data_IF_528670679531
#
_entry.id   IF_528670679531
#
_cell.length_a   1.000
_cell.length_b   1.000
_cell.length_c   1.000
_cell.angle_alpha   90.00
_cell.angle_beta   90.00
_cell.angle_gamma   90.00
#
_symmetry.space_group_name_H-M   'P 1'
#
loop_
_entity.id
_entity.type
_entity.pdbx_description
1 polymer ?
#
# COMPACT_ATOMS: atom_id res chain seq x y z
N UNK A 1 3.70 31.14 -68.74
CA UNK A 1 4.29 30.78 -67.31
C UNK A 1 4.70 31.77 -66.70
N UNK A 2 4.61 33.02 -65.52
CA UNK A 2 5.32 33.47 -64.94
C UNK A 2 6.17 33.51 -64.14
N UNK A 3 7.75 33.36 -63.73
CA UNK A 3 8.01 34.83 -63.15
C UNK A 3 8.33 34.78 -61.95
N UNK A 4 9.50 34.89 -61.06
CA UNK A 4 9.99 35.48 -60.28
C UNK A 4 10.15 35.05 -58.89
N UNK A 5 11.45 34.96 -58.47
CA UNK A 5 12.18 34.65 -58.01
C UNK A 5 11.70 35.27 -56.26
N UNK A 6 11.90 34.15 -55.25
CA UNK A 6 11.50 34.87 -53.98
C UNK A 6 12.40 35.50 -53.08
N UNK A 7 12.22 36.10 -52.85
CA UNK A 7 12.51 37.34 -52.01
C UNK A 7 12.40 37.19 -50.61
N UNK A 8 13.85 37.37 -49.44
CA UNK A 8 13.36 38.70 -48.32
C UNK A 8 13.73 37.58 -46.66
N UNK A 9 14.54 38.15 -46.14
CA UNK A 9 14.88 38.46 -44.63
C UNK A 9 14.84 36.73 -43.84
N UNK A 10 15.25 36.43 -42.55
CA UNK A 10 16.19 37.56 -42.10
C UNK A 10 15.78 36.21 -40.63
N UNK A 11 17.02 37.16 -39.73
CA UNK A 11 16.96 37.09 -38.03
C UNK A 11 17.85 36.07 -37.62
N UNK A 12 18.73 35.16 -37.90
CA UNK A 12 19.62 34.61 -36.66
C UNK A 12 19.62 35.48 -35.50
N UNK A 13 18.98 34.80 -34.61
CA UNK A 13 18.75 35.28 -33.16
C UNK A 13 19.02 33.80 -32.45
N UNK A 14 19.81 32.78 -32.72
CA UNK A 14 20.19 31.65 -31.51
C UNK A 14 20.53 33.00 -30.22
N UNK A 15 19.70 33.01 -29.04
CA UNK A 15 20.09 33.10 -28.16
C UNK A 15 19.86 32.06 -26.91
N UNK A 16 21.26 32.09 -26.64
CA UNK A 16 21.99 30.88 -26.24
C UNK A 16 21.26 31.40 -24.38
N UNK A 17 20.61 30.34 -23.77
CA UNK A 17 20.52 31.10 -22.32
C UNK A 17 21.55 30.02 -21.36
N UNK A 18 22.77 30.20 -21.14
CA UNK A 18 23.43 30.12 -20.24
C UNK A 18 22.38 29.96 -18.72
N UNK A 19 21.79 29.55 -17.93
CA UNK A 19 21.18 30.19 -16.82
C UNK A 19 21.77 28.88 -15.69
N UNK A 20 22.71 28.81 -14.96
CA UNK A 20 23.28 28.01 -13.72
C UNK A 20 23.07 29.10 -12.83
N UNK A 21 21.17 28.73 -12.34
CA UNK A 21 20.72 28.33 -11.22
C UNK A 21 20.27 27.58 -10.26
N UNK A 22 20.29 27.11 -9.16
CA UNK A 22 20.23 25.77 -8.23
C UNK A 22 18.65 26.01 -8.06
N UNK A 23 18.23 25.12 -7.92
CA UNK A 23 16.24 25.35 -8.03
C UNK A 23 15.83 25.51 -6.78
N UNK A 24 15.56 26.62 -6.52
CA UNK A 24 14.45 26.84 -5.53
C UNK A 24 13.25 26.05 -5.82
N UNK A 25 12.98 25.40 -6.98
CA UNK A 25 12.13 24.84 -7.25
C UNK A 25 11.85 23.23 -6.74
N UNK A 26 12.91 23.27 -6.44
CA UNK A 26 13.13 21.38 -6.06
C UNK A 26 12.97 21.78 -4.31
N UNK A 27 13.18 22.63 -3.72
CA UNK A 27 12.95 22.68 -2.39
C UNK A 27 11.54 22.96 -2.33
N UNK A 28 10.68 23.97 -3.17
CA UNK A 28 9.48 24.27 -2.88
C UNK A 28 8.60 22.51 -3.29
N UNK A 29 8.76 21.48 -3.94
CA UNK A 29 8.37 20.49 -4.30
C UNK A 29 8.39 19.78 -3.15
N UNK A 30 9.90 19.71 -2.26
CA UNK A 30 10.08 19.13 -1.47
C UNK A 30 9.25 19.65 -0.11
N UNK A 31 8.84 20.80 0.23
CA UNK A 31 8.00 21.06 1.09
C UNK A 31 6.55 20.84 1.05
N UNK A 32 6.11 21.16 -0.38
CA UNK A 32 5.29 20.21 -0.83
C UNK A 32 4.71 18.78 -0.58
N UNK A 33 5.33 18.33 -1.10
CA UNK A 33 5.75 16.80 -0.75
C UNK A 33 5.45 16.33 0.62
N UNK A 34 6.42 16.95 1.68
CA UNK A 34 5.66 16.22 3.04
C UNK A 34 5.00 16.76 3.63
N UNK A 35 4.48 17.96 3.41
CA UNK A 35 2.79 18.39 3.25
C UNK A 35 1.71 17.83 2.86
N UNK A 36 1.88 17.10 1.48
CA UNK A 36 1.19 16.21 1.03
C UNK A 36 0.67 14.63 2.14
N UNK A 37 2.41 14.53 2.62
CA UNK A 37 2.35 13.16 3.14
C UNK A 37 1.55 13.05 4.67
N UNK A 38 1.95 14.39 5.61
CA UNK A 38 1.28 14.47 6.52
C UNK A 38 -0.11 14.76 6.52
N UNK A 39 -0.85 15.23 5.14
CA UNK A 39 -2.24 15.65 4.82
C UNK A 39 -2.40 14.08 4.95
N UNK A 40 -1.88 12.87 4.13
CA UNK A 40 -2.34 11.51 3.99
C UNK A 40 -2.39 10.48 4.84
N UNK A 41 -1.28 11.26 5.69
CA UNK A 41 -0.97 10.40 7.19
C UNK A 41 -1.96 10.60 8.13
N UNK A 42 -2.65 12.09 8.71
CA UNK A 42 -3.74 12.48 9.03
C UNK A 42 -4.59 11.57 8.73
N UNK A 43 -4.98 11.24 7.36
CA UNK A 43 -6.53 10.50 6.96
C UNK A 43 -6.25 9.16 7.59
N UNK A 44 -5.36 8.63 7.81
CA UNK A 44 -4.67 7.33 8.13
C UNK A 44 -4.55 6.98 9.90
N UNK A 45 -4.94 8.23 10.39
CA UNK A 45 -4.33 8.02 12.04
C UNK A 45 -6.08 8.63 12.78
N UNK A 46 -6.79 8.42 12.16
CA UNK A 46 -8.06 8.20 13.06
C UNK A 46 -8.43 6.76 13.56
N UNK A 47 -8.07 6.12 14.71
CA UNK A 47 -8.89 5.01 14.99
C UNK A 47 -10.03 5.65 15.62
N UNK A 48 -11.03 5.13 14.16
CA UNK A 48 -12.47 5.01 14.25
C UNK A 48 -13.29 4.62 15.49
N UNK A 49 -13.27 5.45 16.28
CA UNK A 49 -14.66 5.15 17.54
C UNK A 49 -15.66 4.40 16.74
N UNK A 50 -15.69 2.93 17.01
CA UNK A 50 -16.46 2.67 15.94
C UNK A 50 -17.89 1.83 17.35
N UNK A 51 -18.13 3.04 17.56
CA UNK A 51 -19.95 3.10 18.24
C UNK A 51 -20.63 3.79 17.64
N UNK A 52 -21.15 4.04 16.45
CA UNK A 52 -22.24 4.28 15.93
C UNK A 52 -22.35 3.28 15.33
N UNK A 53 -23.64 2.78 15.63
CA UNK A 53 -24.98 1.38 15.31
C UNK A 53 -25.20 1.39 13.93
N UNK A 54 -24.66 2.56 13.56
CA UNK A 54 -25.29 2.96 11.90
C UNK A 54 -24.11 2.39 10.42
N UNK A 55 -23.27 1.85 10.98
CA UNK A 55 -22.12 1.19 10.23
C UNK A 55 -22.48 0.07 9.20
N UNK A 56 -22.76 0.51 7.23
CA UNK A 56 -23.10 -0.86 6.82
C UNK A 56 -22.16 -1.97 7.10
N UNK A 57 -22.94 -2.76 7.45
CA UNK A 57 -22.41 -4.47 7.31
C UNK A 57 -21.38 -4.49 6.85
N UNK A 58 -20.98 -3.89 5.52
CA UNK A 58 -19.84 -4.50 4.72
C UNK A 58 -18.58 -3.10 4.80
N UNK A 59 -19.17 -2.26 5.52
CA UNK A 59 -17.75 -1.03 5.87
C UNK A 59 -17.42 -1.56 7.25
N UNK A 60 -17.88 -2.59 8.19
CA UNK A 60 -17.99 -3.03 9.71
C UNK A 60 -17.19 -3.98 9.25
N UNK A 61 -17.19 -4.93 8.10
CA UNK A 61 -16.74 -6.09 7.59
C UNK A 61 -14.86 -5.41 7.24
N UNK A 62 -14.97 -4.89 6.77
CA UNK A 62 -13.76 -4.44 5.95
C UNK A 62 -12.83 -3.70 7.07
N UNK A 63 -13.27 -2.79 8.04
CA UNK A 63 -12.66 -2.12 8.73
C UNK A 63 -11.97 -3.31 9.46
N UNK A 64 -12.69 -4.16 10.30
CA UNK A 64 -12.21 -5.42 10.83
C UNK A 64 -11.03 -5.78 10.08
N UNK A 65 -11.46 -6.67 8.99
CA UNK A 65 -10.66 -7.38 7.66
C UNK A 65 -9.27 -6.57 7.54
N UNK A 66 -9.36 -5.03 7.11
CA UNK A 66 -8.08 -4.49 7.17
C UNK A 66 -7.31 -4.39 8.80
N UNK A 67 -7.70 -4.56 10.12
CA UNK A 67 -7.23 -4.64 10.68
C UNK A 67 -6.10 -5.83 11.05
N UNK A 68 -6.89 -6.56 10.86
CA UNK A 68 -6.59 -8.16 11.26
C UNK A 68 -5.78 -8.75 10.10
N UNK A 69 -5.75 -8.08 9.17
CA UNK A 69 -5.16 -8.25 8.08
C UNK A 69 -3.27 -7.36 8.08
N UNK A 70 -3.56 -6.73 9.03
CA UNK A 70 -2.75 -5.69 9.41
C UNK A 70 -1.77 -6.65 10.58
N UNK A 71 -2.36 -7.07 11.18
CA UNK A 71 -1.96 -7.82 12.43
C UNK A 71 -0.99 -8.58 11.90
N UNK A 72 -1.48 -9.45 10.75
CA UNK A 72 -1.13 -11.13 10.44
C UNK A 72 -0.03 -10.30 9.27
N UNK A 73 0.08 -9.72 8.75
CA UNK A 73 1.44 -8.72 8.43
C UNK A 73 2.52 -8.68 9.17
N UNK A 74 2.00 -7.60 10.42
CA UNK A 74 2.96 -7.53 11.48
C UNK A 74 3.93 -8.47 12.19
N UNK A 75 2.97 -9.66 12.19
CA UNK A 75 3.62 -11.17 12.91
C UNK A 75 4.20 -12.03 11.90
N UNK A 76 4.31 -11.63 10.86
CA UNK A 76 5.01 -12.24 9.82
C UNK A 76 6.36 -10.95 9.51
N UNK A 77 6.04 -9.86 10.06
CA UNK A 77 7.80 -9.19 9.34
C UNK A 77 8.43 -9.40 10.67
N UNK A 78 7.56 -9.68 11.86
CA UNK A 78 8.22 -10.34 13.17
C UNK A 78 9.20 -11.52 12.91
N UNK A 79 8.43 -12.43 12.38
CA UNK A 79 9.02 -13.69 11.80
C UNK A 79 10.24 -13.67 11.30
N UNK A 80 10.23 -12.62 10.04
CA UNK A 80 11.47 -12.54 9.32
C UNK A 80 12.43 -11.94 9.91
N UNK A 81 12.49 -10.91 10.92
CA UNK A 81 13.16 -9.94 11.89
C UNK A 81 14.16 -10.54 12.70
N UNK A 82 13.33 -11.36 13.48
CA UNK A 82 13.65 -12.72 14.17
C UNK A 82 14.43 -13.52 14.28
N UNK A 83 15.28 -14.02 15.49
CA UNK A 83 16.25 -14.77 15.86
C UNK A 83 15.17 -15.95 15.73
N UNK A 84 15.69 -17.12 15.60
CA UNK A 84 15.18 -18.86 14.62
C UNK A 84 14.17 -19.36 15.90
N UNK A 85 14.30 -18.72 17.28
CA UNK A 85 13.76 -19.31 19.10
C UNK A 85 12.05 -18.33 19.04
N UNK A 86 12.54 -17.49 18.55
CA UNK A 86 11.57 -16.53 18.60
C UNK A 86 10.28 -16.26 17.31
N UNK A 87 11.18 -17.16 16.06
CA UNK A 87 9.97 -17.02 14.91
C UNK A 87 8.93 -17.67 14.69
N UNK A 88 9.05 -19.08 15.64
CA UNK A 88 8.17 -20.08 15.63
C UNK A 88 6.80 -19.15 16.16
N UNK A 89 6.99 -19.22 17.46
CA UNK A 89 5.61 -18.39 18.34
C UNK A 89 4.97 -17.14 17.63
N UNK A 90 6.16 -16.24 16.74
CA UNK A 90 5.01 -15.31 15.70
C UNK A 90 4.55 -15.87 14.34
N UNK A 91 4.92 -17.47 13.96
CA UNK A 91 4.87 -17.85 12.88
C UNK A 91 3.17 -18.76 13.60
N UNK A 92 3.16 -19.37 14.32
CA UNK A 92 2.06 -19.81 15.37
C UNK A 92 0.92 -18.87 15.34
N UNK A 93 1.17 -17.16 15.84
CA UNK A 93 0.03 -16.11 15.86
C UNK A 93 -0.43 -15.69 14.75
N UNK A 94 0.86 -15.77 13.58
CA UNK A 94 0.45 -15.46 12.30
C UNK A 94 -0.52 -16.11 11.66
N UNK A 95 -0.40 -17.86 11.47
CA UNK A 95 -1.39 -18.72 11.26
C UNK A 95 -2.57 -18.58 11.72
N UNK A 96 -2.95 -18.26 13.32
CA UNK A 96 -4.09 -18.14 14.05
C UNK A 96 -5.10 -17.16 13.30
N UNK A 97 -4.45 -15.46 13.22
CA UNK A 97 -4.58 -14.61 12.46
C UNK A 97 -5.06 -14.76 11.24
N UNK A 98 -4.56 -15.79 10.20
CA UNK A 98 -4.59 -16.76 9.17
C UNK A 98 -6.38 -16.92 9.16
N UNK A 99 -6.60 -17.49 9.74
CA UNK A 99 -7.97 -18.46 10.88
C UNK A 99 -8.75 -17.73 10.83
N UNK A 100 -8.58 -16.84 11.71
CA UNK A 100 -9.66 -15.29 11.71
C UNK A 100 -10.11 -15.18 10.83
N UNK A 101 -9.17 -14.29 9.82
CA UNK A 101 -9.47 -13.83 8.76
C UNK A 101 -10.61 -14.46 7.73
N UNK A 102 -9.82 -15.70 7.62
CA UNK A 102 -10.76 -17.05 7.54
C UNK A 102 -11.90 -17.06 7.53
N UNK A 103 -12.24 -16.89 9.22
CA UNK A 103 -13.78 -17.09 9.95
C UNK A 103 -14.45 -15.43 9.54
N UNK A 104 -13.76 -14.87 9.89
CA UNK A 104 -14.66 -13.11 9.47
C UNK A 104 -15.30 -13.78 7.95
N UNK A 105 -14.52 -13.95 7.06
CA UNK A 105 -14.73 -13.95 5.45
C UNK A 105 -16.16 -14.93 5.65
N UNK A 106 -16.01 -16.23 5.86
CA UNK A 106 -17.23 -16.87 6.10
C UNK A 106 -18.35 -16.25 6.41
N UNK A 107 -18.15 -16.03 7.91
CA UNK A 107 -19.35 -15.28 8.62
C UNK A 107 -20.09 -14.15 7.99
N UNK A 108 -19.30 -13.37 7.05
CA UNK A 108 -19.60 -11.94 6.12
C UNK A 108 -20.16 -12.50 4.76
N UNK A 109 -19.92 -13.68 4.08
CA UNK A 109 -19.81 -14.20 3.03
C UNK A 109 -21.35 -13.60 2.34
N UNK A 110 -22.42 -14.12 3.09
CA UNK A 110 -23.29 -13.76 2.22
C UNK A 110 -23.75 -12.39 2.40
N UNK A 111 -23.36 -11.11 2.99
CA UNK A 111 -23.63 -10.16 3.21
C UNK A 111 -22.86 -9.26 2.44
N UNK A 112 -21.32 -9.60 2.04
CA UNK A 112 -20.75 -8.94 1.03
C UNK A 112 -20.88 -9.05 -0.64
N UNK A 113 -21.07 -8.16 -1.24
CA UNK A 113 -20.71 -7.98 -2.70
C UNK A 113 -19.56 -9.04 -3.13
N UNK A 114 -20.02 -9.62 -4.27
CA UNK A 114 -19.24 -10.71 -4.65
C UNK A 114 -17.56 -9.96 -5.31
N UNK A 115 -17.56 -8.60 -5.17
CA UNK A 115 -16.17 -7.94 -5.75
C UNK A 115 -15.31 -8.22 -4.32
N UNK A 116 -15.92 -7.47 -3.20
CA UNK A 116 -15.18 -7.34 -1.64
C UNK A 116 -14.70 -8.88 -1.31
N UNK A 117 -15.57 -10.04 -1.39
CA UNK A 117 -15.63 -11.40 -1.53
C UNK A 117 -14.18 -11.62 -1.65
N UNK A 118 -14.36 -11.80 -3.18
CA UNK A 118 -12.93 -11.97 -4.21
C UNK A 118 -11.88 -11.42 -3.77
N UNK A 119 -11.54 -10.06 -3.12
CA UNK A 119 -10.69 -9.38 -2.57
C UNK A 119 -10.10 -9.66 -1.87
N UNK A 120 -11.35 -10.13 -0.67
CA UNK A 120 -10.88 -10.72 0.68
C UNK A 120 -9.91 -12.44 0.66
N UNK A 121 -10.56 -12.97 -0.06
CA UNK A 121 -10.52 -14.12 -0.52
C UNK A 121 -8.97 -14.00 -1.00
N UNK A 122 -8.88 -13.51 -2.55
CA UNK A 122 -7.19 -13.13 -2.72
C UNK A 122 -6.12 -12.73 -1.96
N UNK A 123 -6.70 -11.66 -0.77
CA UNK A 123 -5.92 -11.38 0.35
C UNK A 123 -5.27 -11.91 1.35
N UNK A 124 -6.00 -13.15 1.63
CA UNK A 124 -5.99 -14.36 2.72
C UNK A 124 -5.22 -15.28 1.76
N UNK A 125 -5.50 -15.78 0.52
CA UNK A 125 -4.95 -16.53 -0.19
C UNK A 125 -2.97 -15.92 -0.50
N UNK A 126 -2.99 -15.05 -0.81
CA UNK A 126 -1.67 -14.25 -0.66
C UNK A 126 -0.84 -14.05 0.56
N UNK A 127 -1.71 -13.70 1.75
CA UNK A 127 -1.16 -14.19 3.34
C UNK A 127 -0.41 -15.32 3.43
N UNK A 128 -1.74 -16.29 3.13
CA UNK A 128 -1.50 -17.88 3.44
C UNK A 128 0.12 -18.31 2.71
N UNK A 129 0.25 -17.94 1.10
CA UNK A 129 1.33 -17.78 0.80
C UNK A 129 2.77 -17.34 1.05
N UNK A 130 2.71 -15.84 1.89
CA UNK A 130 3.81 -15.40 2.07
C UNK A 130 4.06 -16.14 3.96
N UNK A 131 3.31 -16.69 4.66
CA UNK A 131 3.19 -17.19 5.85
C UNK A 131 4.11 -18.96 5.37
N UNK A 132 3.64 -19.38 3.98
CA UNK A 132 4.04 -20.64 3.93
C UNK A 132 5.98 -20.31 3.83
N UNK A 133 5.89 -19.54 2.65
CA UNK A 133 7.66 -18.95 2.41
C UNK A 133 8.45 -19.00 3.40
N UNK A 134 7.74 -17.62 4.54
CA UNK A 134 8.41 -17.75 5.78
C UNK A 134 8.66 -18.80 6.98
N UNK A 135 7.36 -19.92 7.03
CA UNK A 135 7.96 -20.98 7.42
C UNK A 135 8.71 -21.86 6.68
N UNK A 136 9.03 -21.69 5.19
CA UNK A 136 10.12 -22.64 4.81
C UNK A 136 11.39 -22.24 4.82
N UNK A 137 11.97 -20.88 5.36
CA UNK A 137 13.04 -20.04 5.30
C UNK A 137 13.81 -20.51 6.90
N UNK A 138 12.88 -21.13 7.87
CA UNK A 138 13.54 -21.43 9.12
C UNK A 138 14.29 -22.72 8.60
N UNK A 139 15.79 -22.65 9.37
CA UNK A 139 16.13 -24.04 9.06
C UNK A 139 15.94 -24.87 10.10
N UNK A 140 15.35 -25.85 9.41
CA UNK A 140 15.18 -27.15 10.20
C UNK A 140 17.13 -27.37 11.08
N UNK A 141 17.06 -26.92 11.90
CA UNK A 141 18.75 -27.50 12.79
C UNK A 141 18.34 -28.88 12.58
N UNK A 142 19.42 -29.54 12.08
CA UNK A 142 19.84 -30.92 11.69
C UNK A 142 21.29 -31.00 12.30
#
# INVERSE_FOLDING_TARGET
MPSTATATSAAEMESEPDHTKPSAAAAAGHRKHLAMLERLSKRTATPSSHDSPDASPVAAFLSRFAAAKLAAKSALSACRSSCPEYAQPSLSTTATAIDDLDRLVAEASHSLPPYELRSALTAVSDLRAAHRLAASDLPLDN
#
